data_IF_113184526217
#
_entry.id   IF_113184526217
#
_cell.length_a   1.000
_cell.length_b   1.000
_cell.length_c   1.000
_cell.angle_alpha   90.00
_cell.angle_beta   90.00
_cell.angle_gamma   90.00
#
_symmetry.space_group_name_H-M   'P 1'
#
loop_
_entity.id
_entity.type
_entity.pdbx_description
1 polymer ?
#
# COMPACT_ATOMS: atom_id res chain seq x y z
N UNK A 1 6.73 12.96 -5.85
CA UNK A 1 5.10 13.10 -5.14
C UNK A 1 4.66 11.98 -4.53
N UNK A 2 4.11 11.68 -3.26
CA UNK A 2 3.74 10.39 -2.33
C UNK A 2 2.42 9.92 -3.53
N UNK A 3 2.62 8.90 -4.62
CA UNK A 3 1.49 8.21 -4.73
C UNK A 3 0.54 7.45 -4.31
N UNK A 4 -0.82 8.38 -4.52
CA UNK A 4 -2.16 8.25 -3.75
C UNK A 4 -2.45 8.05 -2.23
N UNK A 5 -1.54 9.04 -1.56
CA UNK A 5 -1.71 9.13 -0.54
C UNK A 5 -1.39 7.39 0.52
N UNK A 6 -0.33 7.30 -0.10
CA UNK A 6 0.08 5.75 0.76
C UNK A 6 0.69 6.29 1.59
N UNK A 7 1.52 7.19 2.05
CA UNK A 7 2.53 7.24 3.06
C UNK A 7 1.05 7.42 4.34
N UNK A 8 0.11 8.18 4.46
CA UNK A 8 -0.71 8.73 5.04
C UNK A 8 -1.55 7.18 5.68
N UNK A 9 -1.64 6.30 4.47
CA UNK A 9 -2.59 4.86 5.14
C UNK A 9 -1.35 4.09 5.66
N UNK A 10 0.17 4.26 5.06
CA UNK A 10 0.90 3.25 5.92
C UNK A 10 0.85 3.59 7.28
N UNK A 11 1.06 5.40 7.76
CA UNK A 11 1.03 5.50 9.25
C UNK A 11 -0.16 4.93 9.81
N UNK A 12 -1.12 5.07 9.78
CA UNK A 12 -2.60 4.61 10.23
C UNK A 12 -2.35 3.32 10.36
N UNK A 13 -1.93 2.11 9.49
CA UNK A 13 -1.83 0.94 9.49
C UNK A 13 -0.54 0.56 10.81
N UNK A 14 0.48 1.59 10.93
CA UNK A 14 1.74 1.39 11.32
C UNK A 14 0.87 1.77 12.97
N UNK A 15 0.54 2.55 13.16
CA UNK A 15 0.10 2.98 15.05
C UNK A 15 -1.10 1.74 15.35
N UNK A 16 -1.81 1.60 14.82
CA UNK A 16 -2.61 0.22 14.96
C UNK A 16 -1.71 -1.34 14.71
N UNK A 17 -0.95 -0.98 13.82
CA UNK A 17 0.06 -2.60 14.09
C UNK A 17 0.73 -2.04 15.22
N UNK A 18 1.50 -1.19 15.90
CA UNK A 18 2.39 -1.06 17.04
C UNK A 18 1.35 -1.12 18.45
N UNK A 19 0.37 -0.26 18.26
CA UNK A 19 -0.49 -0.25 19.33
C UNK A 19 -0.92 -2.24 19.94
N UNK A 20 -1.26 -2.68 19.15
CA UNK A 20 -1.71 -4.14 18.93
C UNK A 20 -0.62 -4.61 19.72
N UNK A 21 0.93 -4.94 19.26
CA UNK A 21 2.05 -4.98 19.60
C UNK A 21 2.87 -4.94 20.83
N UNK A 22 2.14 -3.46 21.22
CA UNK A 22 2.44 -3.05 22.63
C UNK A 22 1.53 -3.80 23.90
N UNK A 23 0.41 -3.62 23.24
CA UNK A 23 -0.73 -3.84 24.08
C UNK A 23 -0.21 -6.08 24.93
N UNK A 24 -0.23 -6.54 23.34
CA UNK A 24 0.39 -8.05 23.14
C UNK A 24 1.86 -8.52 24.22
N UNK A 25 2.29 -7.47 24.35
CA UNK A 25 3.47 -7.93 25.08
C UNK A 25 3.35 -6.99 26.21
N UNK A 26 2.47 -6.39 26.67
CA UNK A 26 1.78 -5.89 28.22
C UNK A 26 3.11 -4.75 28.39
N UNK A 27 3.48 -3.72 27.26
CA UNK A 27 3.99 -2.92 26.67
C UNK A 27 5.28 -2.78 27.04
N UNK A 28 5.55 -4.33 26.93
CA UNK A 28 7.49 -4.38 27.13
C UNK A 28 8.04 -3.92 25.13
N UNK A 29 9.09 -3.06 25.40
CA UNK A 29 9.25 -2.62 24.34
C UNK A 29 9.91 -3.46 23.29
N UNK A 30 11.36 -4.19 23.85
CA UNK A 30 12.05 -4.98 22.48
C UNK A 30 11.09 -6.37 21.85
N UNK A 31 10.06 -6.69 22.55
CA UNK A 31 9.62 -7.91 21.94
C UNK A 31 8.48 -7.48 21.17
N UNK A 32 8.22 -5.99 21.46
CA UNK A 32 6.80 -5.54 20.93
C UNK A 32 7.42 -5.15 19.79
N UNK A 33 8.61 -4.22 19.82
CA UNK A 33 9.36 -3.82 18.24
C UNK A 33 9.88 -4.61 17.64
N UNK A 34 10.24 -5.83 18.34
CA UNK A 34 10.54 -6.83 17.15
C UNK A 34 9.21 -7.46 16.25
N UNK A 35 8.56 -7.67 16.72
CA UNK A 35 6.81 -8.28 16.71
C UNK A 35 5.99 -7.54 15.68
N UNK A 36 6.30 -5.80 15.92
CA UNK A 36 6.05 -4.93 14.76
C UNK A 36 7.07 -5.11 13.67
N UNK A 37 7.85 -4.68 13.56
CA UNK A 37 8.95 -5.07 12.83
C UNK A 37 8.71 -5.97 11.72
N UNK A 38 8.62 -7.57 12.39
CA UNK A 38 8.08 -8.60 11.57
C UNK A 38 7.33 -7.98 10.04
N UNK A 39 5.99 -7.94 11.30
CA UNK A 39 4.80 -8.11 10.90
C UNK A 39 5.19 -6.78 9.85
N UNK A 40 5.44 -5.86 9.61
CA UNK A 40 5.56 -4.40 9.09
C UNK A 40 6.33 -4.11 7.97
N UNK A 41 7.65 -4.46 8.01
CA UNK A 41 8.76 -4.68 7.20
C UNK A 41 8.19 -4.81 5.57
N UNK A 42 7.89 -5.99 5.90
CA UNK A 42 7.66 -6.32 4.03
C UNK A 42 7.27 -5.90 3.15
N UNK A 43 5.39 -5.45 4.29
CA UNK A 43 4.43 -4.53 3.64
C UNK A 43 5.04 -3.13 3.58
N UNK A 44 5.51 -2.69 4.51
CA UNK A 44 6.36 -1.04 4.07
C UNK A 44 7.00 -1.02 3.09
N UNK A 45 8.16 -1.85 2.74
CA UNK A 45 8.85 -2.37 1.62
C UNK A 45 8.23 -2.13 0.71
N UNK A 46 7.31 -3.37 0.06
CA UNK A 46 6.62 -3.06 -1.08
C UNK A 46 5.45 -1.63 -1.26
N UNK A 47 5.26 -1.38 -0.57
CA UNK A 47 4.41 -0.07 -0.77
C UNK A 47 5.85 1.21 -1.21
N UNK A 48 6.81 1.32 -0.43
CA UNK A 48 7.36 2.04 -0.66
C UNK A 48 8.16 1.37 -2.30
N UNK A 49 8.53 0.52 -2.42
CA UNK A 49 8.93 0.36 -4.11
C UNK A 49 8.34 0.95 -4.85
N UNK A 50 6.83 0.39 -4.85
CA UNK A 50 5.77 0.39 -5.72
C UNK A 50 5.99 1.96 -6.11
N UNK A 51 5.91 2.69 -5.16
CA UNK A 51 5.91 4.30 -4.97
C UNK A 51 7.20 4.76 -5.71
N UNK A 52 7.99 3.71 -4.98
CA UNK A 52 9.54 4.46 -6.20
C UNK A 52 9.38 4.22 -7.75
N UNK A 53 8.58 3.06 -8.17
CA UNK A 53 8.38 2.54 -9.18
C UNK A 53 7.75 3.39 -10.77
N UNK A 54 6.30 3.72 -9.74
CA UNK A 54 5.70 4.56 -10.22
C UNK A 54 5.98 6.04 -10.24
N UNK A 55 6.64 6.72 -9.34
CA UNK A 55 8.00 7.64 -9.26
C UNK A 55 8.24 7.60 -10.51
N UNK A 56 9.82 6.75 -10.97
CA UNK A 56 9.72 6.48 -12.31
C UNK A 56 9.01 6.34 -13.50
N UNK A 57 8.21 6.06 -13.44
CA UNK A 57 7.54 5.57 -14.52
C UNK A 57 6.48 7.04 -15.27
N UNK A 58 6.13 7.42 -14.02
CA UNK A 58 4.99 9.06 -14.37
C UNK A 58 6.42 10.10 -14.63
N UNK A 59 7.36 10.23 -14.02
CA UNK A 59 8.06 11.29 -14.60
C UNK A 59 9.26 10.75 -15.42
N UNK A 60 9.35 9.73 -16.39
CA UNK A 60 10.52 9.28 -16.62
C UNK A 60 10.17 10.59 -18.34
N UNK A 61 11.16 10.86 -18.73
CA UNK A 61 12.04 11.66 -19.98
C UNK A 61 12.02 10.95 -21.02
N UNK A 62 11.59 10.06 -21.30
CA UNK A 62 12.19 8.89 -22.02
C UNK A 62 11.24 9.01 -23.07
N UNK A 63 11.05 9.12 -24.65
CA UNK A 63 10.01 9.49 -25.15
C UNK A 63 9.38 8.18 -25.56
N UNK A 64 10.12 6.70 -25.18
CA UNK A 64 9.37 5.62 -25.66
C UNK A 64 8.47 5.39 -24.24
N UNK A 65 8.76 5.38 -23.01
CA UNK A 65 8.29 5.21 -21.87
C UNK A 65 6.56 6.36 -21.86
N UNK A 66 7.01 7.30 -22.30
CA UNK A 66 6.08 8.67 -22.51
C UNK A 66 4.81 8.11 -23.61
N UNK A 67 5.49 7.46 -24.54
CA UNK A 67 4.37 7.15 -25.41
C UNK A 67 3.44 5.65 -24.97
N UNK A 68 4.30 4.95 -24.32
CA UNK A 68 3.71 3.69 -23.32
C UNK A 68 2.65 4.10 -22.65
N UNK A 69 3.36 5.18 -21.66
CA UNK A 69 1.98 5.47 -20.34
C UNK A 69 0.92 6.12 -20.63
N UNK A 70 1.29 7.31 -22.30
CA UNK A 70 0.10 7.60 -22.96
C UNK A 70 -1.30 7.01 -23.09
N UNK A 71 -1.20 5.58 -23.33
CA UNK A 71 -1.84 4.54 -24.24
C UNK A 71 -2.26 3.93 -23.45
N UNK A 72 -1.63 3.02 -22.16
CA UNK A 72 -1.92 1.98 -21.19
C UNK A 72 -2.47 3.07 -19.76
N UNK A 73 -2.41 4.03 -19.66
CA UNK A 73 -2.46 4.67 -18.33
C UNK A 73 -4.71 4.88 -18.60
N UNK A 74 -4.78 5.24 -19.57
CA UNK A 74 -6.28 5.90 -19.88
C UNK A 74 -6.41 4.28 -19.76
N UNK A 75 -6.46 3.31 -20.87
CA UNK A 75 -7.10 2.31 -20.93
C UNK A 75 -7.21 1.20 -19.68
N UNK A 76 -6.16 1.42 -18.68
CA UNK A 76 -6.29 0.57 -17.59
C UNK A 76 -7.27 0.81 -16.83
N UNK A 77 -7.41 2.77 -16.71
CA UNK A 77 -8.63 3.24 -16.13
C UNK A 77 -9.58 2.61 -15.95
N UNK A 78 -9.93 2.87 -17.70
CA UNK A 78 -11.37 2.45 -18.25
C UNK A 78 -11.89 1.53 -17.94
N UNK A 79 -11.31 0.26 -17.51
CA UNK A 79 -11.33 -0.89 -17.23
C UNK A 79 -11.68 -1.26 -16.37
N UNK A 80 -11.83 -0.56 -14.91
CA UNK A 80 -11.81 -0.38 -13.28
C UNK A 80 -11.08 -1.83 -12.68
N UNK A 81 -9.89 -2.23 -13.38
CA UNK A 81 -9.28 -3.02 -13.26
C UNK A 81 -7.90 -2.51 -12.53
N UNK A 82 -7.08 -1.46 -12.34
CA UNK A 82 -6.77 -0.57 -11.18
C UNK A 82 -7.19 -0.15 -10.38
N UNK A 83 -8.35 -0.24 -10.24
CA UNK A 83 -9.25 0.32 -8.93
C UNK A 83 -9.50 -1.59 -7.94
N UNK A 84 -10.19 -2.37 -8.79
CA UNK A 84 -10.21 -3.88 -8.38
C UNK A 84 -8.68 -4.45 -7.75
N UNK A 85 -7.42 -3.79 -8.80
CA UNK A 85 -6.40 -4.77 -7.86
C UNK A 85 -5.69 -3.95 -6.74
N UNK A 86 -5.95 -2.68 -6.58
CA UNK A 86 -5.91 -1.84 -5.59
C UNK A 86 -6.83 -2.18 -4.31
N UNK A 87 -7.91 -2.54 -4.52
CA UNK A 87 -8.99 -2.96 -3.98
C UNK A 87 -8.66 -4.57 -3.36
N UNK A 88 -8.16 -5.42 -4.22
CA UNK A 88 -7.76 -6.81 -3.82
C UNK A 88 -6.52 -7.04 -2.55
N UNK A 89 -5.60 -5.78 -3.45
CA UNK A 89 -4.52 -5.29 -2.41
C UNK A 89 -4.33 -5.06 -1.12
N UNK A 90 -5.76 -4.21 -0.69
CA UNK A 90 -5.68 -3.76 0.73
C UNK A 90 -6.53 -4.92 1.16
N UNK A 91 -7.68 -5.51 0.12
CA UNK A 91 -8.22 -6.64 1.92
C UNK A 91 -7.08 -7.53 2.08
N UNK A 92 -5.87 -8.08 0.85
CA UNK A 92 -5.20 -9.65 1.13
C UNK A 92 -3.89 -8.70 2.19
N UNK A 93 -3.60 -7.47 2.33
CA UNK A 93 -2.48 -6.81 2.86
C UNK A 93 -2.77 -6.13 3.95
N UNK A 94 -3.93 -5.22 3.77
CA UNK A 94 -3.97 -4.33 5.46
C UNK A 94 -3.86 -5.28 6.30
N UNK A 95 -3.32 -4.62 7.69
CA UNK A 95 -3.63 -5.66 8.60
C UNK A 95 -4.23 -4.93 9.84
N UNK A 96 -4.96 -3.89 9.46
CA UNK A 96 -6.13 -3.12 9.93
C UNK A 96 -7.74 -3.73 9.86
N UNK A 97 -8.36 -4.13 11.12
CA UNK A 97 -9.56 -5.10 10.49
C UNK A 97 -10.70 -3.56 9.72
N UNK A 98 -10.58 -4.22 8.18
CA UNK A 98 -11.79 -3.15 7.64
C UNK A 98 -13.20 -3.86 8.28
N UNK A 99 -13.49 -2.36 8.24
CA UNK A 99 -15.19 -2.53 8.33
C UNK A 99 -15.89 -3.41 7.18
N UNK A 100 -16.89 -4.50 7.27
CA UNK A 100 -17.03 -5.09 6.02
C UNK A 100 -17.75 -4.65 5.92
N UNK A 101 -17.71 -3.76 4.64
CA UNK A 101 -18.36 -3.37 3.41
C UNK A 101 -17.69 -4.59 2.65
N UNK A 102 -19.02 -5.12 1.90
CA UNK A 102 -18.96 -6.32 1.02
C UNK A 102 -18.44 -5.40 -0.39
N UNK A 103 -16.92 -6.17 -0.97
CA UNK A 103 -16.69 -5.98 -2.15
C UNK A 103 -18.08 -5.24 -2.99
N UNK A 104 -17.68 -4.55 -3.50
CA UNK A 104 -19.03 -4.43 -5.07
C UNK A 104 -18.49 -4.91 -5.74
N UNK A 105 -19.52 -6.14 -5.54
CA UNK A 105 -19.92 -7.04 -6.65
C UNK A 105 -21.20 -7.38 -7.42
N UNK A 106 -21.29 -6.51 -8.26
CA UNK A 106 -21.20 -7.02 -9.63
C UNK A 106 -21.24 -5.83 -10.73
#
# INVERSE_FOLDING_TARGET
>A
LPYVGQGANMAIEDAISLAQCLEKYKFQMEPAFQEYHKKRFNRTKRVVNMARYMGLFLHSENPLVHSIRQRLVPWLMQSNMMIRMAEKELYENCPVPMEQRKPIDK
#
